data_IF_988218201336
#
_entry.id   IF_988218201336
#
_cell.length_a   1.000
_cell.length_b   1.000
_cell.length_c   1.000
_cell.angle_alpha   90.00
_cell.angle_beta   90.00
_cell.angle_gamma   90.00
#
_symmetry.space_group_name_H-M   'P 1'
#
loop_
_entity.id
_entity.type
_entity.pdbx_description
1 polymer ?
#
# COMPACT_ATOMS: atom_id res chain seq x y z
N UNK A 1 2.99 11.72 -9.84
CA UNK A 1 1.18 11.22 -10.02
C UNK A 1 1.09 10.45 -10.91
N UNK A 2 0.08 9.07 -10.57
CA UNK A 2 0.18 8.05 -11.56
C UNK A 2 -0.75 8.90 -12.60
N UNK A 3 -0.63 8.37 -13.55
CA UNK A 3 -1.16 8.49 -14.43
C UNK A 3 -2.77 7.83 -14.73
N UNK A 4 -3.94 9.12 -15.19
CA UNK A 4 -5.36 7.71 -15.31
C UNK A 4 -5.69 7.62 -16.39
N UNK A 5 -6.44 6.28 -16.38
CA UNK A 5 -6.27 5.86 -17.61
C UNK A 5 -7.59 6.85 -18.55
N UNK A 6 -8.19 7.64 -17.96
CA UNK A 6 -9.32 8.65 -18.73
C UNK A 6 -8.11 9.75 -19.11
N UNK A 7 -7.13 9.79 -19.32
CA UNK A 7 -6.57 10.79 -19.61
C UNK A 7 -5.80 10.71 -21.38
N UNK A 8 -6.31 9.00 -21.46
CA UNK A 8 -6.29 7.93 -22.61
C UNK A 8 -7.43 8.81 -23.87
N UNK A 9 -6.74 8.69 -25.08
CA UNK A 9 -8.29 9.13 -26.07
C UNK A 9 -9.08 8.48 -26.21
N UNK A 10 -10.14 8.07 -26.44
CA UNK A 10 -11.20 7.15 -25.92
C UNK A 10 -11.98 6.76 -25.27
N UNK A 11 -10.65 6.55 -23.64
CA UNK A 11 -11.03 5.95 -22.80
C UNK A 11 -12.49 6.14 -21.86
N UNK A 12 -13.00 7.23 -22.21
CA UNK A 12 -14.34 7.70 -21.50
C UNK A 12 -15.78 6.94 -22.19
N UNK A 13 -14.85 6.32 -23.36
CA UNK A 13 -16.49 5.73 -23.85
C UNK A 13 -16.60 4.40 -23.92
N UNK A 14 -15.06 3.87 -23.34
CA UNK A 14 -14.75 2.25 -22.96
C UNK A 14 -13.72 1.93 -21.89
N UNK A 15 -14.03 3.07 -20.87
CA UNK A 15 -13.24 2.70 -19.49
C UNK A 15 -13.64 3.30 -17.98
N UNK A 16 -13.50 2.83 -17.15
CA UNK A 16 -14.00 3.40 -15.35
C UNK A 16 -12.76 3.45 -15.10
N UNK A 17 -12.28 4.61 -14.40
CA UNK A 17 -11.51 4.22 -12.74
C UNK A 17 -12.17 4.28 -11.40
N UNK A 18 -11.68 3.60 -10.85
CA UNK A 18 -12.06 3.37 -9.64
C UNK A 18 -11.16 4.23 -8.93
N UNK A 19 -11.40 5.07 -7.58
CA UNK A 19 -10.62 6.00 -6.88
C UNK A 19 -11.29 5.50 -5.13
N UNK A 20 -10.45 5.42 -4.55
CA UNK A 20 -10.47 4.90 -3.15
C UNK A 20 -9.49 6.37 -2.46
N UNK A 21 -10.92 6.65 -1.45
CA UNK A 21 -10.99 7.57 -0.31
C UNK A 21 -9.67 7.18 0.75
N UNK A 22 -9.80 5.79 1.08
CA UNK A 22 -9.13 4.80 1.97
C UNK A 22 -7.47 5.23 2.32
N UNK A 23 -6.40 5.78 1.04
CA UNK A 23 -5.66 5.79 0.91
C UNK A 23 -5.42 7.56 0.90
N UNK A 24 -5.68 8.30 0.10
CA UNK A 24 -5.58 9.57 -0.45
C UNK A 24 -5.62 10.18 0.48
N UNK A 25 -7.12 9.71 1.69
CA UNK A 25 -7.59 11.02 2.42
C UNK A 25 -7.61 9.79 3.68
N UNK A 26 -6.68 8.64 3.94
CA UNK A 26 -6.52 8.25 4.91
C UNK A 26 -8.42 7.90 5.49
N UNK A 27 -9.12 7.27 4.87
CA UNK A 27 -10.91 7.48 5.47
C UNK A 27 -11.00 5.57 5.33
N UNK A 28 -9.43 4.72 5.45
CA UNK A 28 -9.49 3.84 5.61
C UNK A 28 -11.20 2.89 5.94
N UNK A 29 -11.33 2.86 7.33
CA UNK A 29 -12.55 2.79 8.19
C UNK A 29 -14.14 3.03 7.46
N UNK A 30 -14.05 3.72 6.50
CA UNK A 30 -15.39 4.46 6.38
C UNK A 30 -15.54 3.60 5.14
N UNK A 31 -15.34 3.11 4.39
CA UNK A 31 -15.52 1.88 2.99
C UNK A 31 -16.28 2.80 2.04
N UNK A 32 -15.53 4.10 1.61
CA UNK A 32 -15.91 4.66 0.35
C UNK A 32 -14.64 4.89 -0.92
N UNK A 33 -15.49 4.75 -1.53
CA UNK A 33 -14.82 4.54 -3.23
C UNK A 33 -15.93 5.34 -3.98
N UNK A 34 -15.43 6.14 -5.45
CA UNK A 34 -16.05 6.50 -6.21
C UNK A 34 -16.31 5.59 -7.82
N UNK A 35 -16.73 5.69 -8.95
CA UNK A 35 -16.31 5.48 -10.05
C UNK A 35 -16.25 6.24 -11.20
N UNK A 36 -15.10 6.84 -12.16
CA UNK A 36 -15.81 7.88 -12.76
C UNK A 36 -15.83 7.17 -14.64
N UNK A 37 -15.93 7.93 -15.28
CA UNK A 37 -15.74 7.43 -16.78
C UNK A 37 -16.87 7.26 -17.37
N UNK A 38 -16.74 6.59 -17.97
CA UNK A 38 -17.90 5.60 -19.43
C UNK A 38 -19.44 5.64 -18.29
N UNK A 39 -20.49 6.67 -18.62
CA UNK A 39 -21.64 6.50 -18.27
C UNK A 39 -22.89 5.24 -18.60
N UNK A 40 -22.42 4.82 -19.08
CA UNK A 40 -23.63 3.06 -19.43
C UNK A 40 -22.73 2.29 -17.97
N UNK A 41 -21.28 1.56 -17.71
CA UNK A 41 -21.07 1.27 -16.95
C UNK A 41 -21.14 2.09 -15.53
N UNK A 42 -21.24 3.08 -15.22
CA UNK A 42 -21.29 4.05 -14.21
C UNK A 42 -22.61 3.77 -13.80
N UNK A 43 -24.11 3.59 -14.87
CA UNK A 43 -25.19 3.89 -14.98
C UNK A 43 -25.93 2.03 -14.65
N UNK A 44 -25.04 1.30 -14.98
CA UNK A 44 -25.06 0.02 -14.36
C UNK A 44 -24.20 -0.42 -13.13
N UNK A 45 -23.56 0.21 -12.76
CA UNK A 45 -23.16 -0.19 -11.28
C UNK A 45 -24.44 0.64 -10.32
N UNK A 46 -24.74 1.73 -10.60
CA UNK A 46 -25.80 2.50 -9.52
C UNK A 46 -26.80 1.44 -9.51
N UNK A 47 -26.87 1.08 -10.85
CA UNK A 47 -28.70 -0.05 -10.75
C UNK A 47 -28.21 -1.42 -9.87
N UNK A 48 -27.16 -1.79 -10.09
CA UNK A 48 -26.91 -3.01 -8.97
C UNK A 48 -26.78 -2.61 -7.51
N UNK A 49 -25.97 -1.43 -7.72
CA UNK A 49 -26.14 -0.70 -6.08
C UNK A 49 -27.45 -0.56 -5.60
N UNK A 50 -28.40 -0.20 -5.91
CA UNK A 50 -29.61 0.21 -5.69
C UNK A 50 -30.62 -1.38 -5.19
N UNK A 51 -30.24 -2.55 -5.31
CA UNK A 51 -30.31 -3.89 -5.30
C UNK A 51 -29.70 -4.40 -4.14
N UNK A 52 -28.31 -4.20 -4.35
CA UNK A 52 -27.59 -4.87 -3.65
C UNK A 52 -27.21 -4.55 -2.06
N UNK A 53 -27.14 -2.83 -1.70
CA UNK A 53 -27.16 -3.01 -0.52
C UNK A 53 -27.95 -0.96 -0.50
N UNK A 54 -29.05 -0.58 -1.24
CA UNK A 54 -29.75 0.29 -1.29
C UNK A 54 -28.93 2.05 -1.56
N UNK A 55 -27.71 1.14 -1.59
CA UNK A 55 -26.63 2.48 -2.07
C UNK A 55 -25.58 2.91 -0.31
N UNK A 56 -24.87 4.02 -0.75
CA UNK A 56 -24.16 4.27 0.40
C UNK A 56 -24.37 5.34 1.28
N UNK A 57 -24.28 4.68 2.75
CA UNK A 57 -24.96 5.39 4.19
C UNK A 57 -24.67 7.41 3.92
N UNK A 58 -25.51 7.77 3.76
CA UNK A 58 -25.46 9.49 3.51
C UNK A 58 -24.45 10.35 4.08
N UNK A 59 -24.07 9.90 5.43
CA UNK A 59 -23.49 10.52 5.98
C UNK A 59 -21.77 10.65 5.74
N UNK A 60 -21.66 8.83 5.18
CA UNK A 60 -20.45 8.76 4.70
C UNK A 60 -20.21 9.75 2.99
N UNK A 61 -21.30 9.34 2.29
CA UNK A 61 -21.04 10.48 1.04
C UNK A 61 -21.05 12.18 1.29
N UNK A 62 -21.29 12.61 2.57
CA UNK A 62 -21.30 14.29 2.79
C UNK A 62 -19.99 14.23 3.07
N UNK A 63 -18.99 13.23 4.09
CA UNK A 63 -17.47 13.02 4.50
C UNK A 63 -17.16 12.94 3.61
N UNK A 64 -17.09 12.60 2.67
CA UNK A 64 -16.26 12.07 1.15
C UNK A 64 -16.08 13.53 0.25
N UNK A 65 -17.52 14.20 0.36
CA UNK A 65 -17.77 15.32 -0.60
C UNK A 65 -16.58 16.23 0.34
N UNK A 66 -17.38 17.01 1.31
CA UNK A 66 -16.09 17.83 2.18
C UNK A 66 -15.16 17.45 2.35
N UNK A 67 -14.17 16.16 2.27
CA UNK A 67 -13.11 15.96 2.33
C UNK A 67 -12.72 16.70 1.20
N UNK A 68 -13.19 16.28 -0.07
CA UNK A 68 -12.71 16.23 -1.58
C UNK A 68 -12.89 17.90 -1.86
N UNK A 69 -13.58 18.84 -1.38
CA UNK A 69 -13.78 20.31 -1.75
C UNK A 69 -13.03 20.74 -0.93
N UNK A 70 -13.04 20.53 0.88
CA UNK A 70 -12.63 21.44 1.83
C UNK A 70 -10.74 20.98 2.20
N UNK A 71 -10.34 19.88 1.54
CA UNK A 71 -9.07 19.56 1.87
C UNK A 71 -8.29 18.74 0.57
N UNK A 72 -8.03 19.39 -0.75
CA UNK A 72 -7.58 18.92 -2.05
C UNK A 72 -5.81 18.91 -1.71
N UNK A 73 -5.66 19.51 -0.54
CA UNK A 73 -4.03 19.41 -0.85
C UNK A 73 -3.20 18.14 0.16
N UNK A 74 -4.55 17.20 0.89
CA UNK A 74 -4.39 16.64 2.11
C UNK A 74 -3.65 15.16 1.35
N UNK A 75 -4.22 14.54 -0.36
CA UNK A 75 -3.20 14.07 -0.49
C UNK A 75 -1.76 14.36 -0.57
N UNK A 76 -1.37 14.83 -1.30
CA UNK A 76 0.40 15.56 -1.28
C UNK A 76 0.83 15.47 0.03
N UNK A 77 -0.05 15.88 1.30
CA UNK A 77 0.77 16.12 2.96
C UNK A 77 0.92 14.61 2.90
N UNK A 78 0.15 13.95 2.71
CA UNK A 78 0.02 12.12 2.72
C UNK A 78 1.12 11.42 2.52
N UNK A 79 1.16 11.94 1.09
CA UNK A 79 3.03 11.55 -0.04
C UNK A 79 3.97 11.88 0.69
N UNK A 80 3.99 13.13 1.00
CA UNK A 80 5.24 13.31 1.42
C UNK A 80 5.11 12.80 2.97
N UNK A 81 4.49 12.38 3.77
CA UNK A 81 4.89 11.12 4.97
C UNK A 81 5.06 10.32 4.64
N UNK A 82 4.56 9.06 3.67
CA UNK A 82 4.85 8.52 3.18
C UNK A 82 6.24 8.31 2.52
N UNK A 83 6.37 9.54 1.75
CA UNK A 83 8.37 9.40 0.93
C UNK A 83 9.20 9.78 2.21
N UNK A 84 8.86 10.24 2.91
CA UNK A 84 9.53 9.83 4.16
C UNK A 84 10.03 8.90 4.58
N UNK A 85 9.19 7.90 5.24
CA UNK A 85 9.03 7.26 5.98
C UNK A 85 9.32 5.79 4.76
N UNK A 86 9.14 5.86 3.63
CA UNK A 86 10.06 5.17 2.37
C UNK A 86 11.27 5.16 2.65
N UNK A 87 11.81 6.15 2.56
CA UNK A 87 13.68 6.30 2.56
C UNK A 87 13.62 6.28 3.65
N UNK A 88 13.29 6.39 5.11
CA UNK A 88 13.87 5.83 5.99
C UNK A 88 13.76 4.19 6.10
N UNK A 89 13.29 3.66 5.28
CA UNK A 89 13.00 2.65 5.45
C UNK A 89 14.29 1.84 4.38
N UNK A 90 14.44 2.64 3.08
CA UNK A 90 14.85 1.56 2.12
C UNK A 90 16.67 2.29 2.56
N UNK A 91 16.60 3.13 2.80
CA UNK A 91 18.30 3.53 3.67
C UNK A 91 18.48 3.00 4.08
N UNK A 92 17.87 2.17 5.86
CA UNK A 92 18.15 1.72 6.60
C UNK A 92 18.77 0.19 6.46
N UNK A 93 17.65 -0.10 5.38
CA UNK A 93 18.18 -1.59 4.84
C UNK A 93 19.19 -1.62 3.96
N UNK A 94 19.02 -0.30 3.48
CA UNK A 94 20.78 -0.63 2.66
C UNK A 94 22.23 -0.33 3.45
N UNK A 95 21.90 0.27 4.60
CA UNK A 95 22.86 -0.10 5.39
C UNK A 95 23.43 -1.03 6.09
N UNK A 96 22.19 -2.27 6.64
CA UNK A 96 22.50 -3.51 7.03
C UNK A 96 22.48 -4.46 5.78
N UNK A 97 23.09 -4.29 4.52
CA UNK A 97 23.35 -5.12 3.45
C UNK A 97 21.89 -5.37 2.65
N UNK A 98 20.69 -5.17 2.72
CA UNK A 98 19.53 -5.81 2.44
C UNK A 98 19.08 -4.48 1.15
N UNK A 99 19.13 -4.97 0.07
CA UNK A 99 19.26 -4.04 -0.99
C UNK A 99 17.35 -3.87 -1.66
N UNK A 100 16.68 -2.90 -1.39
CA UNK A 100 15.67 -2.64 -1.85
C UNK A 100 15.58 -1.25 -2.44
N UNK A 101 14.90 -1.85 -3.55
CA UNK A 101 13.97 -0.80 -4.52
C UNK A 101 13.24 -0.04 -4.33
N UNK A 102 13.30 1.69 -4.51
CA UNK A 102 12.45 2.62 -3.63
C UNK A 102 11.17 2.17 -4.73
N UNK A 103 9.81 2.24 -3.89
CA UNK A 103 9.09 2.18 -4.91
C UNK A 103 8.77 3.75 -5.35
N UNK A 104 7.80 3.37 -6.22
CA UNK A 104 7.69 5.26 -7.21
C UNK A 104 6.69 5.92 -6.53
N UNK A 105 5.97 4.91 -5.99
CA UNK A 105 3.88 5.15 -5.08
C UNK A 105 3.83 3.50 -4.38
N UNK A 106 2.81 4.11 -3.35
CA UNK A 106 2.09 3.93 -2.91
C UNK A 106 2.64 3.47 -1.32
N UNK A 107 2.06 2.89 0.06
CA UNK A 107 2.51 3.01 1.30
C UNK A 107 2.94 1.41 1.75
N UNK A 108 3.41 0.84 0.49
CA UNK A 108 4.06 -0.47 0.51
C UNK A 108 5.31 -0.72 -0.21
N UNK A 109 6.21 -1.28 0.52
CA UNK A 109 7.70 -1.75 -0.07
C UNK A 109 7.94 -3.53 -0.11
N UNK A 110 8.01 -3.50 -1.56
CA UNK A 110 8.16 -5.33 -1.59
C UNK A 110 10.11 -5.54 -1.49
N UNK A 111 10.22 -6.14 -0.87
CA UNK A 111 12.00 -6.46 -0.39
C UNK A 111 11.98 -7.47 -1.67
N UNK A 112 12.59 -8.32 -2.01
CA UNK A 112 13.14 -9.64 -2.30
C UNK A 112 13.83 -10.07 -0.96
N UNK A 113 13.96 -11.61 -0.83
CA UNK A 113 14.08 -11.72 0.53
C UNK A 113 15.94 -11.98 0.32
N UNK A 114 16.54 -11.75 1.13
CA UNK A 114 17.82 -12.21 0.89
C UNK A 114 18.90 -13.25 0.61
N UNK A 115 20.01 -12.98 -0.46
CA UNK A 115 20.14 -14.30 -1.14
C UNK A 115 20.24 -16.14 0.15
N UNK A 116 20.66 -14.99 0.86
CA UNK A 116 21.30 -16.35 2.10
C UNK A 116 19.78 -17.20 2.80
N UNK A 117 18.73 -16.08 2.90
CA UNK A 117 17.65 -16.97 3.45
C UNK A 117 16.84 -17.33 1.99
N UNK A 118 17.10 -17.41 0.93
CA UNK A 118 16.21 -17.85 -0.18
C UNK A 118 15.23 -19.22 -0.09
N UNK A 119 16.03 -19.92 0.61
CA UNK A 119 15.59 -21.24 0.54
C UNK A 119 14.32 -21.54 1.31
N UNK A 120 14.39 -20.61 2.69
CA UNK A 120 13.26 -20.70 3.22
C UNK A 120 11.99 -20.47 3.06
N UNK A 121 11.53 -19.48 1.25
CA UNK A 121 10.67 -19.01 0.97
C UNK A 121 9.91 -17.55 1.95
N UNK A 122 8.77 -17.20 1.73
CA UNK A 122 8.22 -16.17 1.94
C UNK A 122 7.60 -16.12 3.60
N UNK A 123 6.76 -17.06 3.40
CA UNK A 123 5.95 -17.81 5.22
C UNK A 123 7.38 -18.02 5.49
N UNK A 124 7.81 -18.96 6.29
CA UNK A 124 8.86 -18.58 6.45
C UNK A 124 10.14 -17.83 7.11
N UNK A 125 10.32 -17.15 6.17
CA UNK A 125 11.04 -15.99 6.39
C UNK A 125 10.71 -14.88 7.23
N UNK A 126 9.14 -14.50 6.71
CA UNK A 126 8.16 -13.28 7.62
C UNK A 126 8.01 -14.26 8.76
N UNK A 127 8.14 -14.92 8.91
CA UNK A 127 8.02 -16.04 10.58
C UNK A 127 9.23 -16.13 11.22
N UNK A 128 10.26 -16.21 10.71
CA UNK A 128 11.86 -16.27 11.45
C UNK A 128 11.83 -14.22 11.87
N UNK A 129 11.29 -13.29 10.77
CA UNK A 129 11.39 -12.07 11.20
C UNK A 129 10.91 -11.85 12.55
N UNK A 130 9.32 -12.15 12.98
CA UNK A 130 8.86 -11.77 13.82
C UNK A 130 9.70 -12.79 15.08
N UNK A 131 9.78 -13.69 15.16
CA UNK A 131 10.72 -14.51 16.31
C UNK A 131 11.50 -13.66 17.15
N UNK A 132 12.84 -13.33 15.99
CA UNK A 132 13.61 -12.80 16.22
C UNK A 132 14.14 -11.69 15.84
N UNK A 133 13.29 -10.79 15.41
CA UNK A 133 13.58 -9.26 14.94
C UNK A 133 12.28 -8.38 15.73
N UNK A 134 11.31 -9.25 16.38
CA UNK A 134 10.17 -8.40 16.48
C UNK A 134 9.28 -7.49 15.45
N UNK A 135 9.78 -8.29 13.92
CA UNK A 135 8.91 -7.42 13.13
C UNK A 135 7.65 -8.16 12.19
N UNK A 136 7.15 -8.14 11.79
CA UNK A 136 5.86 -8.04 11.14
C UNK A 136 6.34 -8.04 10.07
N UNK A 137 6.06 -8.92 8.68
CA UNK A 137 5.76 -8.37 7.52
C UNK A 137 4.82 -9.41 7.07
N UNK A 138 4.28 -9.00 6.25
CA UNK A 138 3.38 -10.11 4.41
C UNK A 138 3.77 -10.66 4.04
N UNK A 139 4.68 -12.21 4.19
CA UNK A 139 4.94 -12.74 3.40
C UNK A 139 4.57 -12.73 1.51
N UNK A 140 5.49 -12.77 0.46
CA UNK A 140 4.68 -12.05 -0.84
C UNK A 140 4.22 -13.22 -1.22
N UNK A 141 4.01 -14.62 -1.27
CA UNK A 141 3.33 -15.64 -1.45
C UNK A 141 1.47 -15.48 -0.79
N UNK A 142 1.30 -14.80 -0.06
CA UNK A 142 0.06 -14.27 0.60
C UNK A 142 -0.58 -13.27 -0.60
N UNK A 143 0.37 -13.02 -1.34
CA UNK A 143 -0.66 -11.71 -2.58
C UNK A 143 -0.58 -12.92 -3.84
N UNK A 144 -0.50 -14.02 -4.06
CA UNK A 144 -0.38 -14.99 -5.41
C UNK A 144 1.19 -15.69 -5.58
N UNK A 145 0.86 -16.50 -6.12
CA UNK A 145 2.35 -17.59 -6.35
C UNK A 145 3.61 -16.25 -6.82
N UNK A 146 3.17 -15.48 -7.62
CA UNK A 146 4.14 -14.80 -8.24
C UNK A 146 4.88 -13.47 -7.42
N UNK A 147 4.14 -13.85 -5.75
CA UNK A 147 4.68 -12.89 -4.77
C UNK A 147 5.84 -14.02 -4.21
N UNK A 148 6.23 -15.51 -4.18
CA UNK A 148 7.31 -15.92 -3.92
C UNK A 148 8.30 -15.52 -3.98
N UNK A 149 9.02 -15.44 -3.22
CA UNK A 149 10.67 -14.97 -2.80
C UNK A 149 10.77 -13.73 -2.49
N UNK A 150 9.31 -12.77 -2.10
CA UNK A 150 9.68 -11.32 -1.48
C UNK A 150 9.03 -11.58 -0.28
N UNK A 151 8.83 -10.34 0.23
CA UNK A 151 8.28 -9.77 1.59
C UNK A 151 7.41 -8.70 1.15
N UNK A 152 6.82 -8.17 1.92
CA UNK A 152 5.86 -6.39 2.26
C UNK A 152 6.14 -5.71 3.20
N UNK A 153 6.80 -4.89 3.12
CA UNK A 153 7.03 -3.55 4.24
C UNK A 153 5.53 -3.00 4.35
N UNK A 154 4.86 -2.60 5.40
CA UNK A 154 3.83 -1.33 5.10
C UNK A 154 4.44 -0.01 5.87
N UNK A 155 4.40 0.73 5.13
CA UNK A 155 5.21 2.21 5.74
C UNK A 155 4.23 2.83 6.38
N UNK A 156 3.34 2.10 7.38
CA UNK A 156 2.16 2.93 8.27
C UNK A 156 2.68 3.43 9.68
N UNK A 157 3.91 3.22 9.88
CA UNK A 157 4.72 3.72 11.35
C UNK A 157 5.55 4.65 10.98
N UNK A 158 5.86 5.59 11.70
CA UNK A 158 6.69 6.37 11.84
C UNK A 158 8.32 6.40 11.51
N UNK A 159 8.89 7.49 11.50
CA UNK A 159 10.78 6.85 10.94
C UNK A 159 11.12 6.20 12.19
N UNK A 160 10.77 6.85 13.41
CA UNK A 160 11.53 6.00 14.35
C UNK A 160 10.99 4.95 14.72
N UNK A 161 9.68 4.39 14.35
CA UNK A 161 9.68 3.10 14.60
C UNK A 161 10.31 2.34 13.62
N UNK A 162 10.74 2.71 12.01
CA UNK A 162 11.02 2.47 10.89
C UNK A 162 12.26 2.19 11.56
N UNK A 163 13.54 3.27 11.78
CA UNK A 163 14.50 2.92 12.08
C UNK A 163 14.82 1.53 13.36
N UNK A 164 13.75 1.58 14.74
CA UNK A 164 13.69 0.11 15.45
C UNK A 164 13.69 -1.01 14.78
N UNK A 165 13.01 -0.93 13.74
CA UNK A 165 12.37 -2.22 13.23
C UNK A 165 14.02 -2.74 12.25
N UNK A 166 14.56 -1.99 11.84
CA UNK A 166 16.00 -1.79 10.67
C UNK A 166 17.04 -2.61 11.81
N UNK A 167 16.89 -1.79 12.85
CA UNK A 167 17.96 -2.30 14.08
C UNK A 167 17.81 -3.70 14.80
N UNK A 168 16.29 -3.67 14.68
CA UNK A 168 16.23 -4.97 15.25
C UNK A 168 16.52 -6.13 14.25
N UNK A 169 16.00 -5.70 12.87
CA UNK A 169 16.56 -6.73 11.27
C UNK A 169 17.60 -7.16 11.54
N UNK A 170 18.57 -6.13 11.57
CA UNK A 170 20.28 -6.13 11.54
C UNK A 170 20.48 -6.95 12.66
N UNK A 171 19.86 -7.05 14.02
CA UNK A 171 20.35 -7.92 15.11
C UNK A 171 20.21 -9.55 14.99
N UNK A 172 18.99 -9.69 14.40
CA UNK A 172 18.38 -10.64 13.73
C UNK A 172 19.20 -11.60 12.72
N UNK A 173 19.61 -11.04 11.53
CA UNK A 173 20.21 -11.40 10.05
C UNK A 173 21.72 -11.68 10.62
N UNK A 174 22.53 -10.60 11.47
CA UNK A 174 23.67 -11.32 11.85
C UNK A 174 23.81 -11.87 12.67
N UNK A 175 22.74 -12.61 13.55
CA UNK A 175 22.84 -13.40 14.56
C UNK A 175 22.59 -15.18 13.99
N UNK A 176 21.89 -15.37 12.91
CA UNK A 176 21.90 -16.10 11.77
C UNK A 176 23.04 -16.31 10.80
N UNK A 177 23.74 -15.70 10.44
CA UNK A 177 25.07 -15.83 9.86
C UNK A 177 26.66 -16.44 10.37
N UNK A 178 26.54 -16.23 11.71
CA UNK A 178 26.88 -16.71 12.72
C UNK A 178 27.21 -18.05 13.14
#
# INVERSE_FOLDING_TARGET
SPPSILQAEGAKEVAVELYSMTKSFSMAGWRVAFMAGNPEIVAALAKMKSYLDYGTFQPIQIAATVTMNEMPDYPAEACAIYESRRNALCDGLARIGWEVEPPKGTMFTWAPIPPEYSDMGSVEFASMLVKEANVALSPGVGFGPGGEGNVRFALIENEQRIGQAVRNLRGALTRLDA
#
